data_IF_795408783936
#
_entry.id   IF_795408783936
#
_cell.length_a   1.000
_cell.length_b   1.000
_cell.length_c   1.000
_cell.angle_alpha   90.00
_cell.angle_beta   90.00
_cell.angle_gamma   90.00
#
_symmetry.space_group_name_H-M   'P 1'
#
loop_
_entity.id
_entity.type
_entity.pdbx_description
1 polymer ?
#
# COMPACT_ATOMS: atom_id res chain seq x y z
N UNK A 1 26.68 16.39 -3.20
CA UNK A 1 25.48 15.55 -2.97
C UNK A 1 24.84 16.72 -1.62
N UNK A 2 23.61 16.34 -1.96
CA UNK A 2 22.80 17.02 -0.83
C UNK A 2 22.97 16.45 0.50
N UNK A 3 23.22 16.95 1.81
CA UNK A 3 23.01 16.64 3.22
C UNK A 3 22.45 16.03 3.23
N UNK A 4 21.49 14.24 3.95
CA UNK A 4 20.51 14.00 3.88
C UNK A 4 20.64 13.56 5.60
N UNK A 5 19.31 13.97 6.59
CA UNK A 5 19.89 14.12 7.87
C UNK A 5 18.27 12.93 8.23
N UNK A 6 18.82 11.92 9.07
CA UNK A 6 18.57 10.82 9.29
C UNK A 6 17.95 10.83 10.36
N UNK A 7 16.59 10.80 10.88
CA UNK A 7 16.09 10.91 12.31
C UNK A 7 15.26 9.75 12.61
N UNK A 8 14.76 8.76 14.11
CA UNK A 8 14.45 8.29 14.42
C UNK A 8 13.27 8.92 14.79
N UNK A 9 12.33 8.48 14.62
CA UNK A 9 10.38 8.44 14.98
C UNK A 9 10.51 7.71 16.53
N UNK A 10 10.92 8.66 17.32
CA UNK A 10 10.54 7.66 18.89
C UNK A 10 9.03 7.12 19.14
N UNK A 11 8.20 8.63 18.96
CA UNK A 11 6.56 8.54 19.21
C UNK A 11 5.64 7.15 18.24
N UNK A 12 6.30 7.06 17.22
CA UNK A 12 5.34 6.64 15.92
C UNK A 12 6.25 5.64 15.49
N UNK A 13 7.57 5.06 16.49
CA UNK A 13 8.66 3.82 15.86
C UNK A 13 8.97 4.14 14.32
N UNK A 14 9.93 4.84 14.15
CA UNK A 14 10.16 5.25 12.63
C UNK A 14 11.16 5.70 11.95
N UNK A 15 11.32 6.13 10.57
CA UNK A 15 12.53 7.37 10.47
C UNK A 15 12.42 8.09 9.84
N UNK A 16 12.60 9.36 9.70
CA UNK A 16 12.55 10.05 8.36
C UNK A 16 13.71 10.56 8.07
N UNK A 17 13.90 10.15 6.93
CA UNK A 17 15.24 11.10 6.24
C UNK A 17 14.92 12.39 5.01
N UNK A 18 15.58 13.18 5.31
CA UNK A 18 15.70 14.69 5.10
C UNK A 18 16.63 15.14 4.00
N UNK A 19 16.69 15.02 2.77
CA UNK A 19 17.55 15.92 2.18
C UNK A 19 17.38 17.37 2.11
N UNK A 20 18.38 18.47 2.15
CA UNK A 20 18.42 19.83 2.16
C UNK A 20 17.54 20.29 1.15
N UNK A 21 17.05 21.13 1.65
CA UNK A 21 16.21 22.26 0.52
C UNK A 21 14.52 21.00 -0.05
N UNK A 22 14.17 19.79 0.83
CA UNK A 22 13.32 19.33 0.57
C UNK A 22 12.00 20.16 0.28
N UNK A 23 11.07 20.04 -0.24
CA UNK A 23 9.85 20.64 -0.80
C UNK A 23 8.13 19.93 -0.32
N UNK A 24 8.94 18.31 -0.77
CA UNK A 24 7.74 17.44 -0.74
C UNK A 24 8.01 16.30 0.46
N UNK A 25 7.01 16.01 1.05
CA UNK A 25 7.54 15.13 2.14
C UNK A 25 6.40 13.90 2.18
N UNK A 26 7.06 12.92 2.26
CA UNK A 26 6.23 11.39 1.78
C UNK A 26 5.89 10.42 2.90
N UNK A 27 4.68 9.80 3.32
CA UNK A 27 4.76 8.82 4.07
C UNK A 27 4.93 7.52 3.37
N UNK A 28 5.91 6.66 3.63
CA UNK A 28 6.00 5.78 3.27
C UNK A 28 5.51 4.29 4.11
N UNK A 29 4.47 3.31 3.46
CA UNK A 29 3.87 2.54 3.66
C UNK A 29 3.85 1.15 3.56
N UNK A 30 4.29 0.18 4.41
CA UNK A 30 4.78 -0.94 4.02
C UNK A 30 3.58 -2.01 3.50
N UNK A 31 3.62 -3.06 3.25
CA UNK A 31 2.51 -4.03 3.35
C UNK A 31 2.58 -4.74 4.87
N UNK A 32 2.19 -6.12 4.48
CA UNK A 32 1.61 -7.05 5.42
C UNK A 32 2.89 -7.47 6.58
N UNK A 33 4.31 -6.91 6.20
CA UNK A 33 4.95 -7.06 7.05
C UNK A 33 4.96 -6.17 7.91
N UNK A 34 4.51 -4.91 8.00
CA UNK A 34 4.72 -4.23 9.34
C UNK A 34 5.76 -3.52 9.43
N UNK A 35 6.96 -3.90 8.71
CA UNK A 35 8.15 -3.20 8.26
C UNK A 35 8.57 -1.53 8.14
N UNK A 36 9.64 -1.03 8.99
CA UNK A 36 9.45 0.07 8.44
C UNK A 36 10.64 0.56 6.95
N UNK A 37 10.08 0.80 6.28
CA UNK A 37 10.74 0.99 4.44
C UNK A 37 11.78 1.97 4.37
N UNK A 38 12.67 1.76 5.45
CA UNK A 38 14.01 2.53 5.40
C UNK A 38 14.71 2.79 3.91
N UNK A 39 14.64 1.73 3.18
CA UNK A 39 15.47 1.75 2.03
C UNK A 39 14.86 2.66 1.02
N UNK A 40 13.24 2.22 1.08
CA UNK A 40 12.23 3.25 -0.02
C UNK A 40 12.80 4.73 0.27
N UNK A 41 12.53 4.99 1.72
CA UNK A 41 13.03 6.33 2.07
C UNK A 41 14.28 7.12 1.88
N UNK A 42 15.43 6.02 1.79
CA UNK A 42 16.46 6.39 1.19
C UNK A 42 16.72 6.41 -0.19
N UNK A 43 16.29 6.12 -1.23
CA UNK A 43 15.64 6.17 -2.36
C UNK A 43 15.06 7.66 -2.37
N UNK A 44 13.94 7.81 -2.50
CA UNK A 44 13.27 9.09 -2.45
C UNK A 44 13.97 10.19 -1.54
N UNK A 45 14.80 9.95 -0.85
CA UNK A 45 15.63 11.26 -0.23
C UNK A 45 16.63 11.58 -1.17
N UNK A 46 17.52 10.19 -1.69
CA UNK A 46 18.40 10.58 -3.18
C UNK A 46 18.10 11.31 -4.13
N UNK A 47 16.47 11.60 -4.46
CA UNK A 47 15.97 12.64 -5.22
C UNK A 47 15.44 13.68 -4.64
N UNK A 48 15.85 14.03 -3.39
CA UNK A 48 15.19 15.30 -3.35
C UNK A 48 14.34 15.37 -1.71
N UNK A 49 13.54 14.00 -1.97
CA UNK A 49 12.52 14.34 -1.79
C UNK A 49 12.23 13.58 0.13
N UNK A 50 11.75 14.62 0.92
CA UNK A 50 11.99 14.41 2.47
C UNK A 50 10.67 13.06 2.47
N UNK A 51 11.17 11.89 3.30
CA UNK A 51 10.61 10.30 3.30
C UNK A 51 10.60 10.17 5.02
N UNK A 52 9.37 9.74 5.33
CA UNK A 52 8.88 9.17 6.59
C UNK A 52 8.44 7.38 6.51
N UNK A 53 8.93 6.36 7.66
CA UNK A 53 8.24 5.73 7.28
C UNK A 53 8.17 5.11 9.21
N UNK A 54 6.78 4.40 9.61
CA UNK A 54 6.67 4.09 10.20
C UNK A 54 6.34 2.96 10.54
N UNK A 55 6.44 2.24 11.78
CA UNK A 55 5.66 1.15 12.09
C UNK A 55 4.07 1.19 12.87
N UNK A 56 3.37 0.59 12.03
CA UNK A 56 1.76 0.93 12.38
C UNK A 56 1.14 -0.45 13.05
N UNK A 57 1.82 -1.42 13.06
CA UNK A 57 1.33 -2.81 14.19
C UNK A 57 2.91 -3.42 13.92
N UNK A 58 2.74 -4.58 15.17
CA UNK A 58 3.53 -5.36 15.81
C UNK A 58 4.65 -4.77 16.14
N UNK A 59 3.98 -3.81 16.79
CA UNK A 59 5.53 -2.95 17.51
C UNK A 59 4.18 -2.47 19.10
N UNK A 60 5.45 -1.96 20.03
CA UNK A 60 5.08 -1.67 21.49
C UNK A 60 3.51 -0.79 21.27
N UNK A 61 2.61 -1.20 21.97
CA UNK A 61 1.36 -0.67 22.24
C UNK A 61 0.62 -0.59 20.79
N UNK A 62 0.56 -1.26 19.66
CA UNK A 62 -0.09 -1.12 18.38
C UNK A 62 -0.72 -2.76 18.47
N UNK A 63 -1.71 -3.02 17.29
CA UNK A 63 -2.03 -5.06 16.77
C UNK A 63 -1.40 -4.96 16.95
N UNK A 64 -0.63 -6.51 17.36
CA UNK A 64 0.21 -7.78 17.32
C UNK A 64 0.01 -7.70 15.45
N UNK A 65 -0.75 -8.12 14.85
CA UNK A 65 -1.17 -8.15 13.16
C UNK A 65 -1.94 -7.46 12.79
N UNK A 66 -1.67 -6.98 11.20
CA UNK A 66 -2.68 -6.39 10.27
C UNK A 66 -4.11 -6.25 10.46
N UNK A 67 -4.47 -5.83 11.61
CA UNK A 67 -5.90 -6.12 12.03
C UNK A 67 -6.55 -4.96 12.89
N UNK A 68 -7.44 -4.24 12.85
CA UNK A 68 -8.26 -3.25 13.32
C UNK A 68 -7.02 -2.26 14.07
N UNK A 69 -6.15 -2.48 12.44
CA UNK A 69 -5.60 -1.07 13.04
C UNK A 69 -6.26 0.45 12.97
N UNK A 70 -6.00 1.20 13.97
CA UNK A 70 -6.69 2.66 13.90
C UNK A 70 -5.97 3.08 12.62
N UNK A 71 -6.69 3.70 12.16
CA UNK A 71 -6.33 4.89 10.44
C UNK A 71 -5.74 6.36 11.55
N UNK A 72 -6.16 6.49 12.96
CA UNK A 72 -5.44 7.52 13.28
C UNK A 72 -4.43 7.34 14.01
N UNK A 73 -3.54 6.25 13.55
CA UNK A 73 -1.83 6.01 14.04
C UNK A 73 -1.20 7.14 12.48
N UNK A 74 -1.66 7.42 11.75
CA UNK A 74 -0.96 7.72 11.05
C UNK A 74 -0.99 9.32 11.05
N UNK A 75 -1.90 10.02 11.68
CA UNK A 75 -2.32 11.66 11.95
C UNK A 75 -1.32 12.48 12.47
N UNK A 76 -0.38 12.31 13.36
CA UNK A 76 0.52 12.85 13.71
C UNK A 76 1.79 13.14 12.72
N UNK A 77 1.93 12.03 12.46
CA UNK A 77 3.13 11.57 11.32
C UNK A 77 3.03 12.63 10.01
N UNK A 78 1.16 12.34 9.18
CA UNK A 78 0.71 13.38 8.48
C UNK A 78 0.48 14.90 8.72
N UNK A 79 0.52 15.22 9.96
CA UNK A 79 0.41 16.65 10.32
C UNK A 79 1.70 17.52 10.49
N UNK A 80 2.64 16.27 11.12
CA UNK A 80 4.13 16.54 11.16
C UNK A 80 4.76 16.94 9.98
N UNK A 81 4.72 15.98 8.52
CA UNK A 81 4.95 16.65 7.30
C UNK A 81 4.11 17.55 6.35
N UNK A 82 3.01 17.55 7.05
CA UNK A 82 2.43 18.52 6.15
C UNK A 82 2.48 20.19 7.18
N UNK A 83 3.32 20.13 8.13
CA UNK A 83 3.45 21.34 8.55
C UNK A 83 4.97 21.76 8.43
N UNK A 84 5.50 20.82 7.87
CA UNK A 84 6.83 21.25 7.10
C UNK A 84 7.11 20.90 5.86
N UNK A 85 6.52 20.46 5.19
CA UNK A 85 6.66 20.82 3.79
C UNK A 85 5.40 21.17 2.55
N UNK A 86 6.02 21.34 1.47
CA UNK A 86 4.63 22.52 1.05
C UNK A 86 3.47 20.98 -0.23
N UNK A 87 4.27 19.98 0.02
CA UNK A 87 3.38 19.14 -0.61
C UNK A 87 3.56 17.76 0.10
N UNK A 88 2.33 17.36 0.39
CA UNK A 88 2.10 15.61 1.53
C UNK A 88 2.30 15.18 0.05
N UNK A 89 2.80 13.29 0.28
CA UNK A 89 2.20 12.36 -0.53
C UNK A 89 2.36 11.61 0.29
N UNK A 90 1.50 10.49 0.23
CA UNK A 90 1.35 8.95 0.61
C UNK A 90 1.84 8.10 -0.48
N UNK A 91 2.79 7.06 0.08
CA UNK A 91 2.93 6.08 -0.55
C UNK A 91 2.75 4.77 -0.28
N UNK A 92 2.22 3.98 -0.65
CA UNK A 92 2.00 2.97 0.26
C UNK A 92 2.04 1.33 -0.84
N UNK A 93 2.59 0.44 -0.18
CA UNK A 93 2.62 -1.01 -1.34
C UNK A 93 1.86 -2.06 -1.08
N UNK A 94 0.79 -3.01 -1.31
CA UNK A 94 0.19 -3.86 -0.27
C UNK A 94 -1.20 -3.24 0.49
N UNK A 95 -0.86 -4.06 1.57
CA UNK A 95 -1.85 -3.16 3.12
C UNK A 95 -1.19 -2.38 3.02
N UNK A 96 0.17 -1.17 2.31
CA UNK A 96 0.21 0.03 2.44
C UNK A 96 -0.68 0.41 1.60
N UNK A 97 -0.97 0.02 0.73
CA UNK A 97 -1.51 1.08 -0.68
C UNK A 97 -3.14 1.15 -0.14
N UNK A 98 -3.25 -0.32 0.67
CA UNK A 98 -4.99 -0.08 0.92
C UNK A 98 -4.57 1.09 1.99
N UNK A 99 -4.30 1.67 3.21
CA UNK A 99 -4.23 2.35 4.14
C UNK A 99 -3.73 3.44 3.40
N UNK A 100 -3.22 3.68 2.04
CA UNK A 100 -2.70 4.95 1.81
C UNK A 100 -4.18 5.68 0.66
N UNK A 101 -4.78 4.86 0.48
CA UNK A 101 -5.98 5.26 -0.57
C UNK A 101 -6.68 5.38 0.38
N UNK A 102 -7.18 5.43 1.88
CA UNK A 102 -7.94 5.28 2.61
C UNK A 102 -7.74 6.65 3.41
N UNK A 103 -6.62 6.74 3.64
CA UNK A 103 -5.79 8.44 4.19
C UNK A 103 -5.98 9.37 3.06
N UNK A 104 -6.09 8.98 1.70
CA UNK A 104 -6.08 10.14 0.70
C UNK A 104 -7.88 10.63 0.88
N UNK A 105 -8.92 9.71 1.34
CA UNK A 105 -9.86 9.99 1.38
C UNK A 105 -10.42 10.43 2.64
N UNK A 106 -9.35 10.59 4.06
CA UNK A 106 -10.05 10.97 4.84
C UNK A 106 -9.20 12.26 5.37
N UNK A 107 -7.90 12.52 5.04
CA UNK A 107 -7.23 13.50 4.31
C UNK A 107 -7.02 14.43 3.34
N UNK A 108 -7.78 15.76 3.01
CA UNK A 108 -7.95 17.08 1.90
C UNK A 108 -6.71 16.96 1.74
N UNK A 109 -6.05 17.24 2.45
CA UNK A 109 -4.22 18.16 2.77
C UNK A 109 -3.31 17.14 1.95
N UNK A 110 -4.17 15.83 1.96
CA UNK A 110 -2.84 14.55 0.91
C UNK A 110 -3.32 15.02 -0.33
N UNK A 111 -1.88 15.95 -1.13
CA UNK A 111 -1.69 16.37 -2.28
C UNK A 111 -1.28 14.86 -3.61
N UNK A 112 -1.33 13.94 -2.79
CA UNK A 112 -1.00 12.88 -3.95
C UNK A 112 -1.18 11.51 -3.05
N UNK A 113 -1.35 10.43 -3.73
CA UNK A 113 -1.50 9.03 -3.94
C UNK A 113 -0.54 8.14 -4.37
N UNK A 114 0.18 6.95 -3.94
CA UNK A 114 0.65 6.35 -4.43
C UNK A 114 0.66 4.78 -4.25
N UNK A 115 -0.30 3.90 -4.80
CA UNK A 115 -0.59 2.92 -4.70
C UNK A 115 0.21 1.65 -5.66
N UNK A 116 0.76 1.12 -4.56
CA UNK A 116 1.79 -0.08 -5.42
C UNK A 116 1.27 -1.60 -5.04
N UNK A 117 0.75 -2.35 -6.04
CA UNK A 117 -0.17 -3.33 -5.66
C UNK A 117 -1.16 -3.07 -5.18
N UNK A 118 -2.12 -1.90 -5.53
CA UNK A 118 -3.52 -1.91 -5.08
C UNK A 118 -4.41 -2.82 -4.78
N UNK A 119 -5.38 -2.37 -4.09
CA UNK A 119 -6.31 -3.00 -3.69
C UNK A 119 -7.55 -1.79 -3.95
N UNK A 120 -9.15 -2.55 -4.18
CA UNK A 120 -10.30 -1.42 -4.05
C UNK A 120 -11.32 -1.28 -3.17
N UNK A 121 -10.85 -2.64 -2.41
CA UNK A 121 -11.66 -2.62 -0.93
C UNK A 121 -11.17 -2.89 0.14
N UNK A 122 -11.94 -2.33 1.26
CA UNK A 122 -11.46 -2.96 2.24
C UNK A 122 -11.24 -4.48 2.96
N UNK A 123 -10.44 -5.42 3.71
CA UNK A 123 -10.14 -6.77 3.51
C UNK A 123 -10.07 -7.05 4.79
N UNK A 124 -10.48 -8.13 5.25
CA UNK A 124 -10.00 -8.45 6.43
C UNK A 124 -8.58 -8.91 7.05
N UNK A 125 -8.60 -8.13 8.38
CA UNK A 125 -6.96 -8.33 8.86
C UNK A 125 -6.53 -9.68 8.74
N UNK A 126 -5.30 -9.86 8.19
CA UNK A 126 -4.45 -11.29 8.54
C UNK A 126 -4.02 -11.66 9.86
N UNK A 127 -5.23 -12.48 10.48
CA UNK A 127 -5.40 -13.01 11.59
C UNK A 127 -6.07 -14.16 11.53
N UNK A 128 -5.80 -15.39 12.27
CA UNK A 128 -6.48 -16.95 12.71
C UNK A 128 -7.34 -16.70 13.61
N UNK A 129 -7.11 -15.45 13.70
CA UNK A 129 -8.54 -15.13 14.68
C UNK A 129 -10.22 -15.02 14.23
N UNK A 130 -11.19 -15.92 14.94
CA UNK A 130 -12.58 -16.17 14.22
C UNK A 130 -13.76 -15.52 15.24
N UNK A 131 -14.68 -14.73 14.69
CA UNK A 131 -15.02 -14.36 13.10
C UNK A 131 -13.81 -13.51 13.19
N UNK A 132 -13.61 -13.28 11.50
CA UNK A 132 -12.65 -12.27 10.99
C UNK A 132 -12.82 -10.67 11.06
N UNK A 133 -11.95 -9.88 11.14
CA UNK A 133 -12.13 -8.52 11.66
C UNK A 133 -11.60 -7.86 10.26
N UNK A 134 -12.21 -6.46 10.33
CA UNK A 134 -11.49 -5.49 9.88
C UNK A 134 -9.80 -5.53 9.66
N UNK A 135 -9.26 -5.38 8.92
CA UNK A 135 -7.79 -5.06 8.85
C UNK A 135 -7.88 -3.00 9.71
N UNK A 136 -9.07 -2.64 9.47
CA UNK A 136 -8.64 -1.20 9.95
C UNK A 136 -10.10 -0.75 10.68
N UNK A 137 -9.74 0.51 11.60
CA UNK A 137 -10.63 1.05 12.71
C UNK A 137 -10.69 2.15 12.17
N UNK A 138 -11.90 3.20 12.56
CA UNK A 138 -11.51 4.84 11.95
C UNK A 138 -12.71 5.08 13.39
N UNK A 139 -11.95 5.95 13.85
CA UNK A 139 -12.87 6.12 15.24
C UNK A 139 -13.00 5.16 16.59
N UNK A 140 -12.44 4.63 16.57
CA UNK A 140 -12.75 2.91 17.41
C UNK A 140 -13.64 1.78 16.63
N UNK A 141 -14.37 2.60 15.49
CA UNK A 141 -15.50 1.43 14.57
C UNK A 141 -14.71 0.55 13.59
N UNK A 142 -14.64 -0.43 13.52
CA UNK A 142 -14.46 -1.31 12.45
C UNK A 142 -14.64 -0.58 10.89
N UNK A 143 -14.56 -0.21 10.34
CA UNK A 143 -14.19 -0.21 9.11
C UNK A 143 -14.95 -1.35 8.20
N UNK A 144 -16.31 -1.12 7.53
CA UNK A 144 -17.07 -2.67 6.30
C UNK A 144 -15.35 -2.76 5.66
N UNK A 145 -15.51 -4.26 5.65
CA UNK A 145 -14.41 -4.95 4.86
C UNK A 145 -15.33 -6.23 4.39
N UNK A 146 -14.67 -6.88 2.95
CA UNK A 146 -14.62 -8.12 2.39
C UNK A 146 -13.77 -9.39 3.21
N UNK A 147 -14.36 -10.13 3.90
CA UNK A 147 -13.28 -11.21 4.35
C UNK A 147 -13.09 -12.29 3.55
N UNK A 148 -12.28 -12.76 3.80
CA UNK A 148 -11.39 -13.83 3.17
C UNK A 148 -12.33 -15.31 2.62
N UNK A 149 -12.06 -16.04 1.91
CA UNK A 149 -12.70 -16.88 1.54
C UNK A 149 -11.72 -18.36 2.42
N UNK A 150 -11.61 -18.62 3.82
CA UNK A 150 -11.15 -19.62 4.45
C UNK A 150 -10.98 -20.89 3.31
N UNK A 151 -11.84 -21.70 2.78
CA UNK A 151 -11.69 -22.58 1.69
C UNK A 151 -10.96 -22.89 0.95
N UNK A 152 -11.23 -21.52 0.07
CA UNK A 152 -10.36 -20.92 -0.89
C UNK A 152 -8.42 -21.11 -0.86
N UNK A 153 -9.01 -20.23 0.64
CA UNK A 153 -7.39 -20.25 1.42
C UNK A 153 -6.31 -21.64 1.28
N UNK A 154 -7.15 -22.20 1.95
CA UNK A 154 -6.66 -24.17 2.41
C UNK A 154 -6.89 -24.73 1.04
N UNK A 155 -7.39 -24.14 0.06
CA UNK A 155 -7.02 -25.15 -1.18
C UNK A 155 -5.59 -24.72 -2.14
N UNK A 156 -5.68 -23.20 -2.13
CA UNK A 156 -4.76 -22.94 -2.68
C UNK A 156 -3.25 -23.17 -2.10
N UNK A 157 -2.83 -23.49 -0.72
CA UNK A 157 -2.11 -23.78 0.06
C UNK A 157 -1.77 -25.48 -0.21
N UNK A 158 -3.25 -26.25 -0.31
CA UNK A 158 -2.93 -27.49 -0.55
C UNK A 158 -2.55 -27.37 -2.24
N UNK A 159 -3.01 -27.08 -3.27
CA UNK A 159 -2.68 -27.01 -4.43
C UNK A 159 -0.81 -26.76 -4.88
N UNK A 160 -0.45 -25.95 -3.77
CA UNK A 160 0.64 -25.71 -3.90
C UNK A 160 1.68 -26.96 -3.77
N UNK A 161 1.50 -27.91 -3.07
CA UNK A 161 1.59 -29.05 -3.03
C UNK A 161 2.98 -29.14 -2.29
N UNK A 162 3.09 -28.04 -1.46
CA UNK A 162 4.76 -28.16 -0.72
C UNK A 162 5.54 -26.56 -1.18
N UNK A 163 5.25 -26.11 -2.55
CA UNK A 163 5.51 -24.83 -3.20
C UNK A 163 4.84 -23.71 -1.88
N UNK A 164 5.72 -22.52 -2.87
CA UNK A 164 4.85 -21.09 -2.11
C UNK A 164 3.42 -21.00 -2.95
N UNK A 165 2.73 -21.06 -2.18
CA UNK A 165 0.79 -20.75 -2.21
C UNK A 165 1.07 -19.35 -2.58
N UNK A 166 -0.09 -19.16 -3.75
CA UNK A 166 -0.69 -18.52 -4.90
C UNK A 166 -1.88 -17.98 -4.20
N UNK A 167 -1.97 -16.98 -3.81
CA UNK A 167 -4.11 -16.61 -3.30
C UNK A 167 -4.42 -15.45 -4.16
N UNK A 168 -4.05 -15.15 -5.26
CA UNK A 168 -4.69 -14.26 -6.22
C UNK A 168 -6.13 -14.73 -6.52
N UNK A 169 -6.62 -16.19 -6.94
CA UNK A 169 -7.27 -16.92 -6.57
C UNK A 169 -8.81 -16.69 -5.80
N UNK A 170 -7.62 -16.86 -4.33
CA UNK A 170 -8.86 -16.71 -3.17
C UNK A 170 -9.29 -15.76 -3.17
N UNK A 171 -8.47 -14.71 -3.23
CA UNK A 171 -9.08 -13.33 -3.42
C UNK A 171 -10.36 -12.79 -4.56
N UNK A 172 -10.21 -13.58 -5.53
CA UNK A 172 -11.33 -13.35 -6.35
C UNK A 172 -12.67 -14.09 -5.83
N UNK A 173 -12.53 -15.37 -5.80
CA UNK A 173 -13.57 -16.31 -5.21
C UNK A 173 -14.22 -15.13 -3.72
N UNK A 174 -13.29 -14.53 -2.89
CA UNK A 174 -14.11 -13.99 -1.70
C UNK A 174 -14.57 -12.59 -2.29
N UNK A 175 -13.98 -12.14 -3.33
CA UNK A 175 -15.15 -11.20 -3.79
C UNK A 175 -16.03 -11.70 -4.29
N UNK A 176 -16.31 -13.05 -4.83
CA UNK A 176 -17.53 -13.38 -5.26
C UNK A 176 -18.80 -13.85 -4.64
N UNK A 177 -18.06 -14.67 -3.28
CA UNK A 177 -18.22 -14.98 -2.30
C UNK A 177 -19.64 -14.10 -1.04
N UNK A 178 -18.57 -12.91 -1.10
CA UNK A 178 -18.92 -12.02 -0.39
C UNK A 178 -19.67 -10.62 -0.66
N UNK A 179 -19.71 -10.82 -2.47
CA UNK A 179 -20.14 -9.83 -3.56
C UNK A 179 -21.70 -8.92 -2.57
N UNK A 180 -22.23 -9.25 -1.52
CA UNK A 180 -22.98 -8.39 -0.84
C UNK A 180 -22.06 -7.36 0.46
N UNK A 181 -20.81 -7.81 0.58
CA UNK A 181 -20.51 -6.95 1.51
C UNK A 181 -19.46 -6.07 0.52
N UNK A 182 -18.67 -6.45 -0.60
CA UNK A 182 -18.19 -5.49 -1.63
C UNK A 182 -18.43 -3.98 -1.63
N UNK A 183 -20.09 -3.28 -1.94
CA UNK A 183 -20.01 -1.79 -1.84
C UNK A 183 -19.96 -1.38 -0.81
N UNK A 184 -20.42 -1.96 0.10
CA UNK A 184 -19.59 -1.65 1.78
C UNK A 184 -18.16 -1.46 2.05
N UNK A 185 -17.67 -2.05 1.69
CA UNK A 185 -16.38 -2.10 1.56
C UNK A 185 -15.04 -1.70 0.69
N UNK A 186 -16.27 -1.04 -0.60
CA UNK A 186 -15.13 -0.48 -1.05
C UNK A 186 -14.71 0.85 -1.31
N UNK A 187 -13.58 1.04 -1.07
CA UNK A 187 -13.31 2.46 -0.60
C UNK A 187 -13.55 3.59 -1.65
N UNK A 188 -13.94 4.38 -0.75
CA UNK A 188 -14.46 5.79 -1.69
C UNK A 188 -13.69 6.97 -2.02
N UNK A 189 -12.34 6.53 -2.98
CA UNK A 189 -11.67 6.79 -3.63
C UNK A 189 -11.90 7.65 -5.03
N UNK A 190 -13.25 8.07 -5.21
CA UNK A 190 -13.64 9.66 -5.61
C UNK A 190 -13.38 10.72 -4.38
N UNK A 191 -12.81 10.85 -3.06
CA UNK A 191 -13.20 11.89 -2.69
C UNK A 191 -11.24 11.86 -2.37
N UNK A 192 -10.45 11.56 -2.90
CA UNK A 192 -9.30 11.80 -3.32
C UNK A 192 -9.53 13.01 -3.89
N UNK A 193 -8.99 13.86 -3.62
CA UNK A 193 -9.06 15.07 -4.34
C UNK A 193 -7.47 15.59 -5.42
N UNK A 194 -7.00 15.31 -4.41
CA UNK A 194 -5.37 15.01 -4.98
C UNK A 194 -4.71 13.76 -6.30
N UNK A 195 -3.74 14.62 -6.61
CA UNK A 195 -3.42 13.08 -7.89
C UNK A 195 -3.11 11.51 -7.48
N UNK A 196 -3.45 11.00 -7.89
CA UNK A 196 -3.61 9.59 -7.79
C UNK A 196 -2.56 8.21 -9.01
N UNK A 197 -1.70 7.67 -8.70
CA UNK A 197 -0.63 6.62 -9.32
C UNK A 197 -1.33 5.52 -8.30
N UNK A 198 -1.20 4.46 -9.67
CA UNK A 198 -1.21 3.55 -9.30
C UNK A 198 -0.18 2.59 -9.87
N UNK A 199 -0.13 1.73 -9.26
CA UNK A 199 1.51 0.50 -10.01
C UNK A 199 1.04 -0.33 -9.58
N UNK A 200 0.68 -1.71 -10.76
CA UNK A 200 0.01 -3.12 -10.65
C UNK A 200 0.78 -4.13 -11.62
N UNK A 201 1.06 -5.02 -11.06
CA UNK A 201 1.48 -6.08 -12.06
C UNK A 201 0.49 -7.45 -12.74
N UNK A 202 0.65 -7.38 -13.46
CA UNK A 202 -0.16 -8.64 -14.18
C UNK A 202 -0.22 -9.99 -13.69
N UNK A 203 1.41 -10.57 -13.20
CA UNK A 203 1.75 -11.74 -12.87
C UNK A 203 1.44 -11.28 -11.12
N UNK A 204 0.78 -10.96 -10.91
CA UNK A 204 0.45 -10.80 -9.19
C UNK A 204 0.00 -11.47 -8.67
N UNK A 205 0.84 -12.45 -7.74
CA UNK A 205 0.12 -14.02 -7.70
C UNK A 205 -0.52 -13.61 -6.45
N UNK A 206 0.01 -12.78 -5.48
CA UNK A 206 -1.08 -12.50 -3.95
C UNK A 206 -2.62 -12.17 -4.43
N UNK A 207 -2.85 -10.97 -5.13
CA UNK A 207 -3.81 -10.60 -4.98
C UNK A 207 -3.99 -9.72 -6.57
N UNK A 208 -5.27 -9.50 -6.79
CA UNK A 208 -5.65 -9.03 -8.30
C UNK A 208 -5.72 -7.17 -8.56
N UNK A 209 -4.26 -6.99 -7.99
CA UNK A 209 -4.06 -5.58 -8.38
C UNK A 209 -4.10 -4.82 -9.45
N UNK A 210 -4.34 -5.44 -10.68
CA UNK A 210 -4.85 -4.51 -11.92
C UNK A 210 -6.28 -4.66 -12.26
N UNK A 211 -6.91 -5.40 -11.83
CA UNK A 211 -8.38 -5.71 -11.42
C UNK A 211 -8.37 -4.03 -10.57
N UNK A 212 -7.86 -4.16 -9.30
CA UNK A 212 -8.09 -3.46 -8.81
C UNK A 212 -7.97 -1.91 -8.97
N UNK A 213 -6.72 -1.61 -9.35
CA UNK A 213 -6.33 -0.22 -10.28
C UNK A 213 -8.05 0.25 -11.13
N UNK A 214 -8.10 -0.67 -12.24
CA UNK A 214 -8.87 -0.43 -12.92
C UNK A 214 -10.45 -0.31 -12.43
N UNK A 215 -10.81 -0.45 -11.15
CA UNK A 215 -11.86 -0.12 -10.39
C UNK A 215 -11.04 1.38 -9.72
N UNK A 216 -10.26 0.86 -9.25
CA UNK A 216 -10.60 2.81 -8.29
C UNK A 216 -10.22 3.56 -9.95
N UNK A 217 -9.78 3.42 -11.07
CA UNK A 217 -9.67 4.30 -12.06
C UNK A 217 -11.14 4.57 -12.62
N UNK A 218 -11.82 3.56 -13.24
CA UNK A 218 -12.83 4.05 -13.67
C UNK A 218 -14.18 4.66 -12.29
N UNK A 219 -13.69 4.65 -11.15
CA UNK A 219 -14.55 4.97 -10.11
C UNK A 219 -14.37 6.53 -10.06
N UNK A 220 -12.98 6.93 -9.97
CA UNK A 220 -12.46 7.90 -10.24
C UNK A 220 -12.55 9.03 -11.14
N UNK A 221 -12.51 8.32 -12.51
CA UNK A 221 -13.23 9.04 -13.85
C UNK A 221 -14.77 9.65 -13.95
N UNK A 222 -15.08 8.35 -13.02
CA UNK A 222 -16.94 8.69 -13.20
C UNK A 222 -16.85 9.95 -11.95
N UNK A 223 -16.35 10.72 -11.50
CA UNK A 223 -16.01 11.75 -10.83
C UNK A 223 -15.29 13.10 -11.48
N UNK A 224 -14.97 12.94 -12.78
CA UNK A 224 -14.04 13.44 -13.66
C UNK A 224 -12.76 14.10 -13.01
N UNK A 225 -12.22 13.08 -12.54
CA UNK A 225 -11.25 12.74 -11.33
C UNK A 225 -9.91 11.56 -12.11
N UNK A 226 -9.02 12.04 -12.60
CA UNK A 226 -7.81 11.17 -13.20
C UNK A 226 -7.17 10.37 -12.05
N UNK A 227 -6.77 9.29 -12.55
CA UNK A 227 -5.87 8.37 -11.91
C UNK A 227 -4.88 7.73 -13.72
N UNK A 228 -3.55 8.21 -13.20
CA UNK A 228 -2.79 7.33 -13.54
C UNK A 228 -2.18 5.85 -13.31
N UNK A 229 -2.15 5.09 -14.24
CA UNK A 229 -2.24 3.41 -13.47
C UNK A 229 -0.84 3.27 -14.78
N UNK A 230 -0.28 2.55 -14.65
CA UNK A 230 0.96 1.90 -14.74
C UNK A 230 1.13 0.24 -14.85
N UNK A 231 1.09 -0.40 -15.68
CA UNK A 231 0.89 -1.81 -15.58
C UNK A 231 2.13 -2.82 -16.44
N UNK A 232 2.39 -3.86 -16.03
CA UNK A 232 3.47 -4.56 -16.87
C UNK A 232 2.86 -6.45 -17.07
N UNK A 233 2.72 -6.75 -17.58
CA UNK A 233 1.98 -8.25 -18.01
C UNK A 233 2.88 -9.40 -16.99
N UNK A 234 3.77 -9.06 -16.97
CA UNK A 234 4.53 -10.52 -16.21
C UNK A 234 5.29 -9.79 -15.41
N UNK A 235 5.03 -8.36 -14.73
CA UNK A 235 5.31 -8.53 -13.50
C UNK A 235 4.46 -8.87 -11.96
N UNK A 236 4.91 -8.89 -10.82
CA UNK A 236 3.80 -9.68 -9.71
C UNK A 236 4.27 -8.35 -8.70
N UNK A 237 4.01 -9.00 -7.90
CA UNK A 237 3.09 -8.10 -6.35
C UNK A 237 4.29 -7.36 -5.97
N UNK A 238 5.90 -7.74 -6.53
CA UNK A 238 7.20 -7.21 -6.13
C UNK A 238 7.17 -6.10 -7.22
N UNK A 239 6.95 -4.48 -6.99
CA UNK A 239 7.69 -3.63 -7.72
C UNK A 239 8.98 -3.21 -7.00
N UNK A 240 9.72 -2.68 -7.79
CA UNK A 240 10.93 -2.54 -7.19
C UNK A 240 11.54 -1.02 -8.10
N UNK A 241 11.65 0.40 -7.27
CA UNK A 241 11.19 1.54 -8.04
C UNK A 241 13.11 1.61 -8.28
N UNK A 242 13.68 2.61 -9.50
CA UNK A 242 15.03 2.58 -9.90
C UNK A 242 15.61 3.20 -8.23
N UNK A 243 17.03 2.63 -7.84
CA UNK A 243 17.72 3.02 -6.67
C UNK A 243 17.39 1.98 -5.72
N UNK A 244 16.55 1.40 -5.97
CA UNK A 244 15.93 0.53 -4.75
C UNK A 244 16.97 -0.71 -4.66
N UNK A 245 17.21 -1.54 -3.26
CA UNK A 245 18.07 -2.75 -3.36
C UNK A 245 16.24 -3.74 -3.44
N UNK A 246 17.25 -5.20 -4.34
CA UNK A 246 15.91 -5.72 -4.56
C UNK A 246 15.59 -6.31 -3.39
N UNK A 247 14.07 -7.00 -3.19
CA UNK A 247 13.58 -7.62 -1.74
C UNK A 247 13.95 -8.89 -2.24
N UNK A 248 14.58 -9.81 -0.71
CA UNK A 248 14.46 -10.75 -0.85
C UNK A 248 13.52 -12.12 -0.91
N UNK A 249 13.78 -12.67 -1.83
CA UNK A 249 12.23 -13.45 -2.24
C UNK A 249 11.62 -13.91 -0.79
N UNK A 250 10.16 -14.28 -1.12
CA UNK A 250 9.44 -14.48 -0.02
C UNK A 250 9.65 -16.27 0.19
N UNK A 251 9.71 -16.39 1.35
CA UNK A 251 9.72 -18.10 2.08
C UNK A 251 8.41 -18.66 2.61
N UNK A 252 7.54 -17.84 2.15
CA UNK A 252 6.02 -18.32 2.45
C UNK A 252 4.69 -17.94 1.20
N UNK A 253 4.72 -17.23 0.71
CA UNK A 253 3.99 -16.82 -0.59
C UNK A 253 4.84 -17.02 -1.70
N UNK A 254 3.92 -17.07 -2.74
CA UNK A 254 3.89 -16.65 -4.22
C UNK A 254 4.02 -15.15 -4.58
N UNK A 255 5.12 -14.15 -4.84
CA UNK A 255 4.78 -13.20 -5.28
C UNK A 255 4.13 -13.01 -6.31
N UNK A 256 4.23 -14.02 -7.84
CA UNK A 256 4.43 -13.75 -8.90
C UNK A 256 5.41 -13.10 -9.71
N UNK A 257 5.42 -13.05 -11.03
CA UNK A 257 6.53 -12.03 -11.88
C UNK A 257 7.44 -12.63 -11.79
N UNK A 258 8.47 -12.06 -12.60
CA UNK A 258 10.24 -11.88 -12.12
C UNK A 258 10.75 -10.73 -11.92
N UNK A 259 12.13 -11.16 -11.24
CA UNK A 259 12.78 -9.64 -11.15
C UNK A 259 12.80 -8.66 -11.87
N UNK A 260 13.09 -9.10 -12.84
CA UNK A 260 13.07 -8.26 -14.31
C UNK A 260 11.99 -7.35 -14.64
N UNK A 261 10.88 -8.02 -14.79
CA UNK A 261 9.57 -7.64 -15.09
C UNK A 261 8.96 -6.38 -14.15
N UNK A 262 9.31 -7.40 -12.43
CA UNK A 262 9.07 -6.56 -11.38
C UNK A 262 9.91 -4.83 -11.40
N UNK A 263 11.58 -4.95 -12.00
CA UNK A 263 12.21 -3.91 -11.95
C UNK A 263 11.49 -2.85 -13.26
N UNK A 264 11.55 -3.82 -14.44
CA UNK A 264 11.18 -3.10 -15.78
C UNK A 264 9.65 -2.20 -15.14
N UNK A 265 8.60 -2.48 -14.57
CA UNK A 265 7.08 -1.89 -13.91
C UNK A 265 7.57 -1.03 -12.91
N UNK A 266 8.97 -0.67 -12.43
CA UNK A 266 9.44 0.28 -11.36
C UNK A 266 9.57 1.00 -12.19
N UNK A 267 10.45 0.95 -13.66
CA UNK A 267 11.01 1.50 -14.25
C UNK A 267 10.04 2.43 -15.32
N UNK A 268 8.99 1.93 -15.03
CA UNK A 268 7.96 2.77 -16.03
C UNK A 268 6.85 3.09 -14.90
N UNK A 269 7.02 2.97 -14.03
CA UNK A 269 6.50 3.44 -13.04
C UNK A 269 6.88 4.86 -12.53
N UNK A 270 8.41 5.53 -12.21
CA UNK A 270 8.79 6.28 -11.46
C UNK A 270 8.56 7.41 -11.92
N UNK A 271 8.95 7.29 -13.50
CA UNK A 271 8.29 9.06 -14.54
C UNK A 271 7.47 10.17 -13.77
N UNK A 272 6.36 8.58 -13.60
CA UNK A 272 4.60 9.20 -13.21
C UNK A 272 4.78 9.32 -11.32
N UNK A 273 5.27 8.46 -10.59
CA UNK A 273 5.74 9.21 -9.43
C UNK A 273 6.40 10.35 -9.33
N UNK A 274 7.42 10.14 -9.86
CA UNK A 274 8.32 11.57 -9.59
C UNK A 274 7.49 12.96 -10.16
N UNK A 275 6.93 12.53 -11.26
CA UNK A 275 6.28 13.93 -11.66
C UNK A 275 5.03 14.17 -10.61
N UNK A 276 5.30 13.45 -9.46
CA UNK A 276 3.93 14.67 -8.14
C UNK A 276 4.54 14.38 -7.20
N UNK A 277 5.90 14.34 -7.02
CA UNK A 277 6.50 14.46 -5.95
C UNK A 277 7.65 15.80 -5.95
#
# INVERSE_FOLDING_TARGET
MASVRETTLTDSEGVLLEPDGATTGVLVLSGSSGRIETDRCRMLASHGVAAASIRYFGGPGQPDEARLIPLETFDDVLADLHSRYQRLVVLGTSWGAQAALLLGTLHPEIDAVVGISPTYVSWAGLSDERPQRSSWTLRGEQMPFVPFDDEAIEDAVKEAGGELPSFCEAYLSALEKYADRVPAATMPVERIAGDVVLVAGGGDALWPSVLAAEVVRRRRTAHDLETVVVTHPDAGHRVVLPGEPGLPLSQRLAWGGSETADRELGLRAWPEIAAIL
#
